data_IF_206791786507
#
_entry.id   IF_206791786507
#
_cell.length_a   1.000
_cell.length_b   1.000
_cell.length_c   1.000
_cell.angle_alpha   90.00
_cell.angle_beta   90.00
_cell.angle_gamma   90.00
#
_symmetry.space_group_name_H-M   'P 1'
#
loop_
_entity.id
_entity.type
_entity.pdbx_description
1 polymer ?
#
# COMPACT_ATOMS: atom_id res chain seq x y z
N UNK A 1 -5.55 42.65 9.16
CA UNK A 1 -6.20 41.80 10.29
C UNK A 1 -5.58 40.50 9.64
N UNK A 2 -4.23 40.25 10.99
CA UNK A 2 -3.11 39.43 10.65
C UNK A 2 -4.21 37.59 11.70
N UNK A 3 -4.50 36.69 10.90
CA UNK A 3 -5.48 35.79 11.06
C UNK A 3 -4.53 34.99 12.23
N UNK A 4 -4.34 34.77 13.35
CA UNK A 4 -3.85 34.12 14.40
C UNK A 4 -4.33 32.88 14.73
N UNK A 5 -4.51 31.61 13.83
CA UNK A 5 -4.59 30.44 13.97
C UNK A 5 -3.76 29.82 15.34
N UNK A 6 -4.18 29.81 16.76
CA UNK A 6 -3.33 29.53 17.63
C UNK A 6 -3.89 27.62 16.91
N UNK A 7 -3.21 26.77 17.17
CA UNK A 7 -2.82 25.64 17.42
C UNK A 7 -3.82 25.16 18.82
N UNK A 8 -5.27 24.79 18.39
CA UNK A 8 -6.19 23.90 19.28
C UNK A 8 -4.72 23.05 20.01
N UNK A 9 -4.65 22.83 21.63
CA UNK A 9 -4.22 22.33 21.95
C UNK A 9 -5.37 21.10 22.73
N UNK A 10 -5.71 20.69 21.94
CA UNK A 10 -6.60 19.27 22.54
C UNK A 10 -5.87 18.39 22.77
N UNK A 11 -5.57 17.88 23.80
CA UNK A 11 -4.61 16.72 24.60
C UNK A 11 -5.89 16.18 25.00
N UNK A 12 -6.65 15.49 24.18
CA UNK A 12 -8.16 14.34 23.97
C UNK A 12 -6.95 12.86 23.82
N UNK A 13 -6.55 12.41 24.90
CA UNK A 13 -6.07 11.42 25.24
C UNK A 13 -4.71 10.77 23.99
N UNK A 14 -3.97 11.06 24.28
CA UNK A 14 -2.37 10.46 24.06
C UNK A 14 -2.59 9.05 24.52
N UNK A 15 -3.13 7.90 23.28
CA UNK A 15 -3.31 6.71 23.61
C UNK A 15 -2.38 5.44 24.20
N UNK A 16 -2.67 6.00 26.13
CA UNK A 16 -1.33 5.15 27.00
C UNK A 16 -2.00 3.77 26.43
N UNK A 17 -0.86 2.99 25.34
CA UNK A 17 -0.84 1.91 25.19
C UNK A 17 -0.13 1.34 26.74
N UNK A 18 -1.15 0.83 27.50
CA UNK A 18 -1.19 -0.06 29.05
C UNK A 18 -0.56 -1.20 28.15
N UNK A 19 0.88 -1.09 28.22
CA UNK A 19 1.25 -2.79 28.23
C UNK A 19 0.95 -3.61 29.49
N UNK A 20 -0.14 -4.42 29.33
CA UNK A 20 -0.78 -5.18 30.49
C UNK A 20 -0.57 -6.68 30.12
N UNK A 21 0.52 -7.24 30.13
CA UNK A 21 0.41 -9.04 30.20
C UNK A 21 -0.56 -9.32 29.05
N UNK A 22 0.24 -10.00 28.06
CA UNK A 22 -0.65 -11.36 27.47
C UNK A 22 -1.70 -12.16 27.89
N UNK A 23 -2.84 -11.68 27.40
CA UNK A 23 -4.14 -12.91 27.41
C UNK A 23 -4.24 -12.95 26.11
N UNK A 24 -4.05 -13.75 25.42
CA UNK A 24 -4.62 -14.45 24.05
C UNK A 24 -5.73 -14.07 23.30
N UNK A 25 -6.55 -13.17 24.11
CA UNK A 25 -7.64 -12.21 23.66
C UNK A 25 -7.16 -10.69 22.87
N UNK A 26 -6.98 -11.55 21.25
CA UNK A 26 -7.40 -9.80 20.69
C UNK A 26 -7.87 -9.31 20.67
N UNK A 27 -8.31 -7.96 21.32
CA UNK A 27 -9.04 -7.13 21.92
C UNK A 27 -9.69 -6.82 20.38
N UNK A 28 -10.55 -7.53 19.96
CA UNK A 28 -12.05 -6.62 18.99
C UNK A 28 -12.65 -5.44 19.71
N UNK A 29 -12.40 -4.95 18.38
CA UNK A 29 -13.01 -3.46 18.53
C UNK A 29 -14.08 -3.45 17.33
N UNK A 30 -15.27 -2.31 17.16
CA UNK A 30 -16.25 -2.22 16.28
C UNK A 30 -15.76 -0.52 15.69
N UNK A 31 -15.66 -1.12 14.41
CA UNK A 31 -15.14 0.22 13.28
C UNK A 31 -15.88 0.41 12.13
N UNK A 32 -16.81 1.28 12.21
CA UNK A 32 -17.83 1.65 11.19
C UNK A 32 -18.80 0.42 10.70
N UNK A 33 -19.17 -0.12 12.06
CA UNK A 33 -20.17 -1.53 12.28
C UNK A 33 -19.22 -2.72 11.63
N UNK A 34 -18.07 -3.13 11.84
CA UNK A 34 -17.05 -3.90 11.60
C UNK A 34 -16.02 -4.27 12.75
N UNK A 35 -15.94 -5.63 13.02
CA UNK A 35 -15.02 -6.47 14.32
C UNK A 35 -14.08 -5.85 13.46
N UNK A 36 -12.74 -5.38 14.29
CA UNK A 36 -11.48 -4.55 13.76
C UNK A 36 -10.54 -5.07 15.29
N UNK A 37 -9.20 -6.13 14.86
CA UNK A 37 -8.55 -6.36 15.53
C UNK A 37 -6.96 -4.71 15.34
N UNK A 38 -6.26 -4.58 16.48
CA UNK A 38 -5.28 -4.47 16.54
C UNK A 38 -3.86 -5.27 16.20
N UNK A 39 -3.68 -4.86 14.99
CA UNK A 39 -2.30 -5.85 14.78
C UNK A 39 -1.26 -6.07 15.63
N UNK A 40 -0.23 -6.61 15.86
CA UNK A 40 0.69 -6.41 16.68
C UNK A 40 1.89 -6.02 15.79
N UNK A 41 2.89 -5.79 16.34
CA UNK A 41 4.53 -4.99 15.10
C UNK A 41 4.56 -6.03 14.40
N UNK A 42 4.88 -7.28 14.81
CA UNK A 42 5.04 -8.84 14.04
C UNK A 42 4.36 -8.66 12.88
N UNK A 43 3.30 -9.10 13.28
CA UNK A 43 1.57 -9.14 11.89
C UNK A 43 1.78 -8.33 11.12
N UNK A 44 2.37 -7.10 11.61
CA UNK A 44 2.18 -6.11 10.86
C UNK A 44 3.17 -5.81 9.77
N UNK A 45 4.16 -6.23 10.07
CA UNK A 45 5.64 -6.62 8.84
C UNK A 45 5.51 -7.56 8.51
N UNK A 46 5.10 -8.38 8.86
CA UNK A 46 4.90 -9.82 8.19
C UNK A 46 3.82 -9.44 6.65
N UNK A 47 2.28 -8.78 6.89
CA UNK A 47 1.54 -8.38 6.22
C UNK A 47 2.31 -7.39 4.73
N UNK A 48 2.67 -6.11 5.21
CA UNK A 48 3.12 -5.42 4.83
C UNK A 48 4.82 -6.25 3.61
N UNK A 49 5.27 -6.97 3.85
CA UNK A 49 6.10 -7.75 3.07
C UNK A 49 5.23 -8.22 2.46
N UNK A 50 4.32 -9.14 2.88
CA UNK A 50 3.58 -9.81 1.92
C UNK A 50 3.00 -9.17 0.65
N UNK A 51 2.13 -7.80 1.31
CA UNK A 51 1.56 -6.96 0.07
C UNK A 51 2.63 -6.43 -1.01
N UNK A 52 3.78 -6.35 -0.45
CA UNK A 52 4.88 -5.94 -1.25
C UNK A 52 4.79 -6.67 -2.61
N UNK A 53 5.08 -8.04 -2.11
CA UNK A 53 5.31 -8.92 -3.05
C UNK A 53 4.05 -9.16 -3.94
N UNK A 54 2.91 -9.16 -3.23
CA UNK A 54 1.58 -9.14 -3.85
C UNK A 54 1.75 -8.24 -5.55
N UNK A 55 1.81 -6.81 -4.95
CA UNK A 55 1.98 -5.49 -5.81
C UNK A 55 2.91 -5.67 -6.29
N UNK A 56 3.91 -6.15 -6.81
CA UNK A 56 5.31 -6.61 -7.40
C UNK A 56 4.74 -7.52 -8.35
N UNK A 57 3.97 -8.62 -8.15
CA UNK A 57 3.96 -9.74 -9.01
C UNK A 57 2.58 -8.99 -10.05
N UNK A 58 1.41 -8.21 -9.22
CA UNK A 58 0.41 -7.77 -9.88
C UNK A 58 0.70 -6.91 -11.05
N UNK A 59 1.84 -5.80 -10.38
CA UNK A 59 2.46 -4.59 -11.69
C UNK A 59 2.99 -5.26 -12.80
N UNK A 60 4.00 -6.25 -12.59
CA UNK A 60 4.91 -7.07 -13.31
C UNK A 60 3.76 -7.75 -14.52
N UNK A 61 2.73 -8.08 -14.40
CA UNK A 61 2.05 -9.21 -15.09
C UNK A 61 1.09 -7.91 -15.40
N UNK A 62 0.61 -6.63 -15.40
CA UNK A 62 -0.17 -5.49 -15.97
C UNK A 62 0.67 -5.76 -16.88
N UNK A 63 2.15 -5.11 -16.50
CA UNK A 63 3.13 -4.51 -17.11
C UNK A 63 3.70 -5.47 -18.54
N UNK A 64 3.57 -6.48 -18.48
CA UNK A 64 3.65 -7.77 -19.42
C UNK A 64 2.54 -7.70 -20.33
N UNK A 65 1.19 -7.96 -19.72
CA UNK A 65 -0.33 -7.65 -20.20
C UNK A 65 -0.20 -6.46 -21.40
N UNK A 66 0.46 -5.39 -20.88
CA UNK A 66 0.35 -3.96 -21.61
C UNK A 66 1.20 -4.07 -22.67
N UNK A 67 2.24 -4.69 -22.80
CA UNK A 67 3.37 -4.99 -23.67
C UNK A 67 2.51 -6.18 -24.79
N UNK A 68 1.92 -6.94 -24.15
CA UNK A 68 1.09 -8.39 -25.20
C UNK A 68 0.24 -7.51 -26.24
N UNK A 69 -0.70 -6.31 -25.34
CA UNK A 69 -1.77 -5.55 -25.54
C UNK A 69 -0.87 -4.60 -27.21
N UNK A 70 0.02 -4.11 -27.33
CA UNK A 70 0.70 -3.58 -27.99
C UNK A 70 1.02 -3.80 -29.11
N UNK A 71 1.88 -5.46 -29.15
CA UNK A 71 2.49 -6.25 -29.92
C UNK A 71 0.94 -6.43 -30.91
N UNK A 72 -0.39 -6.73 -29.89
CA UNK A 72 -1.20 -7.05 -31.05
C UNK A 72 -1.51 -5.99 -31.14
N UNK A 73 -1.97 -4.61 -31.43
CA UNK A 73 -2.28 -3.68 -31.87
C UNK A 73 -1.87 -3.27 -32.81
N UNK A 74 -2.77 -2.69 -33.67
CA UNK A 74 -2.67 -2.33 -35.32
C UNK A 74 -1.59 -1.15 -36.09
N UNK A 75 -1.42 -0.72 -34.99
CA UNK A 75 -0.30 0.70 -34.82
C UNK A 75 0.98 -0.01 -34.50
N UNK A 76 1.71 -1.16 -35.28
CA UNK A 76 3.00 -2.00 -35.34
C UNK A 76 4.15 -1.18 -35.06
N UNK A 77 4.28 0.57 -35.55
CA UNK A 77 5.49 1.35 -35.89
C UNK A 77 5.54 1.56 -33.84
N UNK A 78 4.22 1.87 -33.45
CA UNK A 78 4.88 2.71 -31.78
C UNK A 78 4.99 1.13 -30.52
N UNK A 79 4.72 -0.04 -31.27
CA UNK A 79 4.88 -1.22 -30.70
C UNK A 79 6.41 -1.73 -30.99
N UNK A 80 6.75 -1.32 -32.05
CA UNK A 80 8.67 -1.46 -32.29
C UNK A 80 9.00 -0.31 -30.86
N UNK A 81 8.53 0.97 -31.46
CA UNK A 81 9.55 2.18 -30.46
C UNK A 81 9.36 1.77 -29.13
N UNK A 82 8.10 1.90 -28.38
CA UNK A 82 8.10 0.79 -27.11
C UNK A 82 8.72 -0.12 -26.50
N UNK A 83 8.80 -1.55 -27.39
CA UNK A 83 9.86 -1.95 -27.37
C UNK A 83 11.38 -2.19 -26.80
N UNK A 84 12.16 -0.72 -28.08
CA UNK A 84 13.37 -0.47 -28.03
C UNK A 84 13.53 0.46 -26.69
N UNK A 85 12.79 1.34 -26.23
CA UNK A 85 12.72 2.20 -25.39
C UNK A 85 13.08 1.36 -24.34
N UNK A 86 12.31 -0.20 -23.81
CA UNK A 86 12.63 -0.85 -22.59
C UNK A 86 13.95 -1.24 -23.07
N UNK A 87 14.54 -1.93 -23.94
CA UNK A 87 15.54 -2.44 -24.04
C UNK A 87 16.81 -1.75 -24.38
N UNK A 88 16.78 -0.56 -24.34
CA UNK A 88 17.72 0.93 -24.14
C UNK A 88 18.22 0.72 -22.64
N UNK A 89 16.84 0.91 -21.76
CA UNK A 89 16.84 1.36 -20.08
C UNK A 89 17.00 0.00 -19.54
N UNK A 90 17.17 -1.59 -19.89
CA UNK A 90 17.70 -2.04 -19.47
C UNK A 90 19.00 -2.41 -19.20
N UNK A 91 20.25 -1.48 -19.76
CA UNK A 91 21.40 -1.88 -19.68
C UNK A 91 21.91 -0.55 -18.85
#
# INVERSE_FOLDING_TARGET
>A
MPNDIQPNRNNAHAYTVNSSTESNNVSKKTFCGRSVSLLSSSERRQHKAQAKVTLNKQLNQLSNTALSNIVLSDNKQFAIDSLYKRKVEIL
#
